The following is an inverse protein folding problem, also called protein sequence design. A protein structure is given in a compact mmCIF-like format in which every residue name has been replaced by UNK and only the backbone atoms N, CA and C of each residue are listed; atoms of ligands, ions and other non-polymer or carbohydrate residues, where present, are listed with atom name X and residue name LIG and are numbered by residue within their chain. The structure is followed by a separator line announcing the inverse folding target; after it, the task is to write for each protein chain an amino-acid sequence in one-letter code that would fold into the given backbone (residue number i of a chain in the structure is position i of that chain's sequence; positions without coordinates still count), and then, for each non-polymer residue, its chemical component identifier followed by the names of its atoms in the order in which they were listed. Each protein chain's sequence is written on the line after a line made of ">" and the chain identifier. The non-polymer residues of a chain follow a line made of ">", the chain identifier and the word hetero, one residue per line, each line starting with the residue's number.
data_IF_009317643746
#
_entry.id   IF_009317643746
#
_cell.length_a   1.000
_cell.length_b   1.000
_cell.length_c   1.000
_cell.angle_alpha   90.00
_cell.angle_beta   90.00
_cell.angle_gamma   90.00
#
_symmetry.space_group_name_H-M   'P 1'
#
loop_
_entity.id
_entity.type
_entity.pdbx_description
1 polymer ?
#
# COMPACT_ATOMS: atom_id res chain seq x y z
N UNK A 1 1.14 1.78 -7.64
CA UNK A 1 0.40 2.89 -8.81
C UNK A 1 0.58 1.65 -9.86
N UNK A 2 0.18 2.00 -11.02
CA UNK A 2 0.23 1.43 -11.96
C UNK A 2 2.16 1.66 -13.03
N UNK A 3 2.38 2.63 -12.38
CA UNK A 3 3.92 2.94 -13.10
C UNK A 3 4.50 2.05 -12.19
N UNK A 4 4.49 2.41 -10.72
CA UNK A 4 5.40 1.32 -9.87
C UNK A 4 5.18 0.17 -10.12
N UNK A 5 3.64 -0.43 -10.34
CA UNK A 5 3.86 -2.06 -10.42
C UNK A 5 4.56 -2.14 -11.64
N UNK A 6 4.46 -1.61 -13.18
CA UNK A 6 5.22 -1.77 -14.26
C UNK A 6 6.97 -2.03 -13.80
N UNK A 7 7.26 -1.08 -13.31
CA UNK A 7 8.67 -0.86 -12.62
C UNK A 7 9.30 -2.23 -11.78
N UNK A 8 8.55 -2.57 -11.00
CA UNK A 8 8.67 -3.48 -10.21
C UNK A 8 8.40 -4.92 -10.67
N UNK A 9 7.66 -5.10 -11.53
CA UNK A 9 7.79 -6.24 -12.75
C UNK A 9 8.56 -6.32 -13.78
N UNK A 10 9.42 -5.05 -14.12
CA UNK A 10 10.65 -4.78 -14.54
C UNK A 10 12.02 -5.90 -14.34
N UNK A 11 11.78 -5.81 -13.14
CA UNK A 11 12.67 -6.43 -12.48
C UNK A 11 13.50 -8.20 -12.54
N UNK A 12 14.84 -8.59 -13.11
CA UNK A 12 14.95 -9.52 -13.93
C UNK A 12 14.35 -10.54 -12.98
N UNK A 13 14.21 -10.92 -11.32
CA UNK A 13 14.14 -11.97 -11.25
C UNK A 13 12.60 -11.45 -10.00
N UNK A 14 11.27 -10.71 -10.75
CA UNK A 14 10.45 -10.65 -10.38
C UNK A 14 9.64 -11.66 -10.95
N UNK A 15 9.03 -12.62 -10.58
CA UNK A 15 7.72 -13.66 -11.01
C UNK A 15 7.03 -13.53 -10.82
N UNK A 16 6.21 -12.02 -10.18
CA UNK A 16 4.54 -11.64 -10.08
C UNK A 16 4.79 -10.26 -9.22
N UNK A 17 4.60 -9.47 -9.58
CA UNK A 17 4.18 -7.93 -9.04
C UNK A 17 2.19 -8.01 -9.23
N UNK A 18 2.36 -7.20 -7.80
CA UNK A 18 0.94 -6.62 -7.47
C UNK A 18 0.83 -5.43 -7.16
N UNK A 19 -0.07 -5.08 -7.23
CA UNK A 19 -0.42 -3.32 -6.91
C UNK A 19 -1.89 -3.37 -5.58
N UNK A 20 -2.25 -4.00 -5.09
CA UNK A 20 -2.73 -4.53 -3.88
C UNK A 20 -4.63 -3.91 -3.78
N UNK A 21 -4.59 -3.52 -5.29
CA UNK A 21 -6.06 -2.90 -5.37
C UNK A 21 -6.40 -4.09 -6.96
N UNK A 22 -5.74 -5.11 -7.01
CA UNK A 22 -6.22 -6.37 -7.97
C UNK A 22 -5.37 -6.12 -9.41
N UNK A 23 -4.17 -5.10 -9.23
CA UNK A 23 -3.81 -5.45 -10.42
C UNK A 23 -2.20 -6.10 -10.49
N UNK A 24 -2.00 -7.29 -11.36
CA UNK A 24 -1.44 -8.23 -11.75
C UNK A 24 -0.43 -7.95 -12.88
N UNK A 25 0.79 -7.97 -12.44
CA UNK A 25 1.42 -8.41 -13.94
C UNK A 25 2.65 -10.04 -13.67
N UNK A 26 2.41 -10.65 -14.37
CA UNK A 26 3.45 -12.02 -14.69
C UNK A 26 4.04 -11.80 -15.92
N UNK A 27 5.50 -11.37 -15.21
CA UNK A 27 6.67 -11.45 -16.16
C UNK A 27 6.85 -12.23 -17.23
N UNK A 28 6.92 -11.98 -18.86
CA UNK A 28 6.31 -12.94 -19.99
C UNK A 28 5.04 -12.94 -20.43
N UNK A 29 4.25 -12.57 -20.02
CA UNK A 29 2.93 -12.73 -20.32
C UNK A 29 2.58 -11.61 -21.60
N UNK A 30 1.42 -11.63 -21.94
CA UNK A 30 1.13 -11.34 -23.22
C UNK A 30 0.87 -9.80 -22.79
N UNK A 31 0.19 -9.10 -21.42
CA UNK A 31 -0.30 -7.83 -21.53
C UNK A 31 0.42 -7.26 -19.93
N UNK A 32 0.45 -5.89 -19.80
CA UNK A 32 1.09 -5.00 -18.75
C UNK A 32 0.38 -5.18 -17.34
N UNK A 33 -0.72 -5.85 -17.18
CA UNK A 33 -2.07 -6.22 -16.72
C UNK A 33 -2.60 -7.28 -17.00
N UNK A 34 -2.33 -9.08 -16.42
CA UNK A 34 -2.62 -9.74 -16.63
C UNK A 34 -2.97 -10.78 -15.53
N UNK A 35 -4.37 -9.99 -15.41
CA UNK A 35 -5.53 -11.05 -14.14
C UNK A 35 -5.89 -12.22 -15.16
N UNK A 36 -5.93 -12.84 -16.08
CA UNK A 36 -6.25 -14.37 -16.52
C UNK A 36 -4.90 -14.93 -16.20
N UNK A 37 -3.78 -14.40 -16.37
CA UNK A 37 -2.48 -15.14 -16.49
C UNK A 37 -2.29 -15.59 -14.46
N UNK A 38 -2.32 -14.63 -14.00
CA UNK A 38 -2.26 -14.66 -12.72
C UNK A 38 -3.45 -15.70 -12.10
N UNK A 39 -4.63 -15.44 -12.68
CA UNK A 39 -5.38 -16.81 -11.98
C UNK A 39 -5.82 -17.69 -12.60
N UNK A 40 -4.67 -18.06 -13.90
CA UNK A 40 -4.37 -19.12 -14.49
C UNK A 40 -3.04 -19.96 -13.28
N UNK A 41 -2.02 -19.27 -12.98
CA UNK A 41 -0.92 -19.58 -12.07
C UNK A 41 -1.49 -19.80 -11.03
N UNK A 42 -2.70 -19.13 -10.49
CA UNK A 42 -3.75 -19.61 -9.09
C UNK A 42 -3.97 -20.85 -8.91
N UNK A 43 -4.72 -21.25 -10.34
CA UNK A 43 -5.24 -22.32 -10.03
C UNK A 43 -4.23 -23.41 -10.62
N UNK A 44 -3.54 -23.32 -10.97
CA UNK A 44 -2.20 -24.32 -11.85
C UNK A 44 -1.65 -25.08 -10.29
N UNK A 45 -1.26 -23.64 -9.28
CA UNK A 45 -1.08 -23.94 -8.04
C UNK A 45 -1.99 -24.78 -7.02
N UNK A 46 -3.25 -24.39 -6.68
CA UNK A 46 -4.15 -25.24 -6.49
C UNK A 46 -4.67 -26.64 -7.07
N UNK A 47 -4.10 -26.41 -7.91
CA UNK A 47 -4.73 -28.08 -8.70
C UNK A 47 -3.65 -29.38 -8.17
N UNK A 48 -2.43 -28.79 -7.64
CA UNK A 48 -1.18 -29.47 -7.41
C UNK A 48 -0.94 -29.27 -5.95
N UNK A 49 -1.95 -29.20 -5.25
CA UNK A 49 -1.61 -28.77 -3.71
C UNK A 49 -2.60 -29.50 -2.87
N UNK A 50 -1.67 -29.99 -2.42
CA UNK A 50 -2.90 -31.07 -1.18
C UNK A 50 -3.87 -30.37 -0.65
N UNK A 51 -4.20 -29.04 -0.62
CA UNK A 51 -4.65 -27.88 0.45
C UNK A 51 -5.65 -27.49 -0.35
N UNK A 52 -7.28 -26.95 0.10
CA UNK A 52 -8.34 -26.46 -0.18
C UNK A 52 -7.90 -24.87 -0.54
N UNK A 53 -8.23 -23.93 -1.28
CA UNK A 53 -7.91 -22.31 -0.91
C UNK A 53 -8.23 -21.80 0.26
N UNK A 54 -9.27 -22.15 1.00
CA UNK A 54 -9.60 -21.57 2.30
C UNK A 54 -8.47 -22.06 3.36
N UNK A 55 -7.93 -23.35 3.19
CA UNK A 55 -7.10 -23.56 4.12
C UNK A 55 -5.46 -22.87 4.16
N UNK A 56 -5.57 -22.18 2.77
CA UNK A 56 -4.52 -21.52 1.93
C UNK A 56 -4.55 -19.94 2.96
N UNK A 57 -5.70 -20.06 2.67
CA UNK A 57 -6.13 -18.32 2.86
C UNK A 57 -6.17 -18.12 4.90
N UNK A 58 -6.63 -19.65 5.14
CA UNK A 58 -6.37 -19.37 6.65
C UNK A 58 -5.16 -19.19 7.45
N UNK A 59 -4.19 -19.84 6.83
CA UNK A 59 -2.84 -19.67 7.46
C UNK A 59 -2.11 -18.40 7.03
N UNK A 60 -2.84 -17.61 6.57
CA UNK A 60 -2.07 -16.15 6.06
C UNK A 60 -1.93 -15.60 7.36
N UNK A 61 -0.91 -14.47 7.82
CA UNK A 61 -1.13 -13.94 8.95
C UNK A 61 -2.68 -12.66 8.76
N UNK A 62 -3.12 -12.31 10.16
CA UNK A 62 -3.92 -11.25 9.69
C UNK A 62 -3.25 -10.09 9.80
N UNK A 63 -3.29 -9.48 8.91
CA UNK A 63 -2.91 -8.07 8.77
C UNK A 63 -3.58 -7.69 9.53
N UNK A 64 -2.83 -6.51 10.01
CA UNK A 64 -3.92 -5.06 10.91
C UNK A 64 -3.96 -3.78 9.91
N UNK A 65 -3.68 -3.98 8.86
CA UNK A 65 -3.98 -2.76 7.73
C UNK A 65 -5.19 -1.97 8.14
N UNK A 66 -5.02 -0.45 8.53
CA UNK A 66 -6.29 0.13 8.19
C UNK A 66 -6.55 1.36 7.09
N UNK A 67 -7.22 2.07 6.72
CA UNK A 67 -7.32 2.64 5.64
C UNK A 67 -7.99 4.35 6.22
N UNK A 68 -7.88 5.05 6.11
CA UNK A 68 -8.27 6.12 5.68
C UNK A 68 -8.29 7.46 5.01
N UNK A 69 -9.10 7.75 4.23
CA UNK A 69 -9.61 9.40 3.16
C UNK A 69 -9.56 10.30 3.80
N UNK A 70 -8.44 11.41 3.88
CA UNK A 70 -8.76 12.58 4.15
C UNK A 70 -9.31 13.35 2.91
N UNK A 71 -10.25 14.32 2.91
CA UNK A 71 -10.35 15.48 1.83
C UNK A 71 -9.66 16.08 1.44
N UNK A 72 -8.29 16.33 0.37
CA UNK A 72 -7.49 17.50 0.26
C UNK A 72 -8.04 18.28 -0.95
N UNK A 73 -7.85 19.13 -0.93
CA UNK A 73 -8.36 19.79 -2.24
C UNK A 73 -6.96 19.69 -3.27
N UNK A 74 -7.22 19.67 -4.00
CA UNK A 74 -5.75 19.89 -5.33
C UNK A 74 -4.30 20.91 -5.01
N UNK A 75 -5.09 22.05 -4.34
CA UNK A 75 -4.56 23.27 -4.30
C UNK A 75 -3.10 22.81 -2.87
N UNK A 76 -3.62 21.80 -2.04
CA UNK A 76 -3.11 21.70 -1.09
C UNK A 76 -2.42 20.47 -0.50
N UNK A 77 -1.81 19.51 -1.55
CA UNK A 77 -1.79 18.44 -1.93
C UNK A 77 -0.12 18.38 -1.71
N UNK A 78 0.76 18.99 -2.50
CA UNK A 78 1.83 19.55 -2.31
C UNK A 78 2.61 20.27 -0.91
N UNK A 79 1.07 21.09 0.22
CA UNK A 79 1.30 21.10 1.34
C UNK A 79 1.57 19.97 1.63
N UNK A 80 0.61 19.20 1.91
CA UNK A 80 0.62 17.87 2.69
C UNK A 80 1.64 17.12 2.84
N UNK A 81 2.10 16.98 1.45
CA UNK A 81 3.65 16.33 1.68
C UNK A 81 4.87 16.99 1.71
N UNK A 82 5.00 18.08 2.08
CA UNK A 82 5.82 19.21 2.54
C UNK A 82 5.54 18.57 4.02
N UNK A 83 4.54 18.76 4.52
CA UNK A 83 4.81 18.88 5.88
C UNK A 83 4.73 17.20 6.68
N UNK A 84 4.09 16.45 5.64
CA UNK A 84 4.82 15.30 6.63
C UNK A 84 6.31 14.98 6.53
N UNK A 85 7.06 15.09 5.05
CA UNK A 85 8.34 15.21 4.86
C UNK A 85 9.19 16.08 6.01
N UNK A 86 8.38 17.12 6.77
CA UNK A 86 8.95 17.81 7.50
C UNK A 86 9.12 17.70 9.03
N UNK A 87 7.96 16.16 8.90
CA UNK A 87 7.61 15.85 10.78
C UNK A 87 8.98 15.87 11.56
N UNK A 88 8.82 15.65 12.16
CA UNK A 88 10.07 15.36 13.29
C UNK A 88 9.70 14.43 14.23
N UNK A 89 10.74 13.51 14.81
CA UNK A 89 10.35 12.93 15.60
C UNK A 89 11.26 11.66 15.66
N UNK A 90 11.31 10.27 16.13
CA UNK A 90 12.53 9.29 16.23
C UNK A 90 12.09 8.22 14.90
N UNK A 91 10.72 8.77 14.22
CA UNK A 91 10.46 7.80 13.12
C UNK A 91 11.27 8.41 11.86
N UNK A 92 11.50 6.78 10.95
CA UNK A 92 12.14 7.23 9.52
C UNK A 92 11.33 7.25 8.68
N UNK A 93 11.65 8.39 7.61
CA UNK A 93 10.88 8.11 6.75
C UNK A 93 11.30 8.19 5.17
N UNK A 94 10.31 7.14 4.37
CA UNK A 94 10.77 6.43 3.55
C UNK A 94 9.98 7.59 2.02
N UNK A 95 10.49 7.86 0.83
CA UNK A 95 10.25 8.37 0.19
C UNK A 95 9.61 7.24 -1.00
N UNK A 96 8.56 7.12 -1.22
CA UNK A 96 8.29 6.30 -2.55
C UNK A 96 7.72 6.63 -3.51
N UNK A 97 8.04 6.20 -4.51
CA UNK A 97 7.10 6.64 -6.08
C UNK A 97 5.48 7.08 -5.51
N UNK A 98 4.86 6.65 -4.75
CA UNK A 98 3.23 7.08 -4.78
C UNK A 98 3.27 8.14 -3.59
N UNK A 99 4.17 8.41 -2.88
CA UNK A 99 3.76 8.81 -1.63
C UNK A 99 5.05 8.75 0.13
N UNK A 100 4.27 8.65 0.90
CA UNK A 100 5.45 8.92 2.16
C UNK A 100 5.28 7.99 3.18
N UNK A 101 6.16 7.28 2.99
CA UNK A 101 6.01 5.95 4.15
C UNK A 101 6.80 6.58 5.18
N UNK A 102 6.12 6.37 6.59
CA UNK A 102 6.53 6.56 7.52
C UNK A 102 6.40 5.62 9.01
N UNK A 103 8.16 5.19 9.28
CA UNK A 103 8.19 4.01 10.23
C UNK A 103 8.08 4.29 11.55
N UNK A 104 7.55 3.89 12.47
CA UNK A 104 7.63 4.39 13.83
C UNK A 104 8.67 3.70 14.25
N UNK A 105 9.38 3.92 15.92
CA UNK A 105 10.39 2.82 16.60
C UNK A 105 10.03 1.50 16.63
N UNK A 106 8.75 1.59 17.00
CA UNK A 106 8.26 0.11 17.43
C UNK A 106 7.74 -0.48 16.38
N UNK A 107 8.22 -0.28 14.92
CA UNK A 107 8.28 -0.59 13.32
C UNK A 107 6.75 -0.94 12.79
N UNK A 108 5.67 -0.25 13.55
CA UNK A 108 4.26 0.56 13.10
C UNK A 108 4.21 1.25 12.00
N UNK A 109 3.83 1.62 11.70
CA UNK A 109 3.96 2.22 9.86
C UNK A 109 2.62 3.26 9.66
N UNK A 110 2.91 3.96 8.77
CA UNK A 110 2.09 4.68 7.95
C UNK A 110 2.46 5.26 6.40
N UNK A 111 1.38 5.27 5.53
CA UNK A 111 1.86 5.65 4.43
C UNK A 111 0.69 6.25 3.63
N UNK A 112 1.27 7.66 3.55
CA UNK A 112 0.30 8.78 3.21
C UNK A 112 0.50 8.68 1.91
N UNK A 113 -0.63 9.09 0.86
CA UNK A 113 -0.88 8.98 -0.37
C UNK A 113 -1.62 9.70 -1.13
N UNK A 114 -1.28 10.86 -1.78
CA UNK A 114 -2.28 12.15 -2.31
C UNK A 114 -2.45 10.99 -3.73
N UNK A 115 -4.28 11.27 -3.52
CA UNK A 115 -4.34 10.46 -4.87
C UNK A 115 -3.80 11.53 -5.99
N UNK A 116 -3.87 10.53 -7.20
CA UNK A 116 -3.34 10.95 -8.54
C UNK A 116 -4.83 11.97 -9.85
N UNK A 117 -5.85 11.13 -8.86
CA UNK A 117 -7.24 11.51 -9.83
C UNK A 117 -8.16 11.99 -9.22
N UNK A 118 -8.12 11.83 -7.68
CA UNK A 118 -9.01 12.70 -6.69
C UNK A 118 -9.13 13.41 -5.48
N UNK A 119 -9.62 14.13 -5.29
CA UNK A 119 -9.03 15.39 -4.47
C UNK A 119 -9.34 14.82 -2.40
N UNK A 120 -8.40 14.07 -2.78
CA UNK A 120 -8.48 12.69 -1.24
C UNK A 120 -6.97 12.68 -1.10
N UNK A 121 -6.34 12.42 0.21
CA UNK A 121 -5.04 12.15 0.46
C UNK A 121 -5.61 10.53 1.20
N UNK A 122 -4.94 9.35 0.82
CA UNK A 122 -5.28 8.68 1.79
C UNK A 122 -4.48 8.05 2.30
N UNK A 123 -4.90 7.46 3.62
CA UNK A 123 -3.39 6.69 4.43
C UNK A 123 -4.22 5.76 5.23
N UNK A 124 -2.64 4.74 4.54
CA UNK A 124 -2.90 3.19 5.39
C UNK A 124 -2.07 3.38 6.49
N UNK A 125 -2.27 2.77 7.54
CA UNK A 125 -0.92 2.34 8.76
C UNK A 125 -1.56 1.12 9.28
N UNK A 126 -0.19 0.43 9.73
CA UNK A 126 -0.06 -1.26 10.19
C UNK A 126 0.86 -0.58 11.59
N UNK A 127 -0.05 -1.71 12.49
CA UNK A 127 0.94 -2.06 14.22
C UNK A 127 0.63 -3.35 14.16
N UNK A 128 1.02 -3.93 15.54
CA UNK A 128 1.31 -5.09 15.84
C UNK A 128 -0.06 -5.92 16.08
N UNK A 129 -1.13 -4.43 16.55
CA UNK A 129 -2.37 -5.18 17.03
C UNK A 129 -3.21 -4.09 15.70
N UNK A 130 -4.42 -4.28 15.65
CA UNK A 130 -5.49 -3.51 15.45
C UNK A 130 -5.09 -1.87 16.02
N UNK A 131 -5.16 -2.12 17.21
CA UNK A 131 -5.44 -1.05 18.19
C UNK A 131 -4.10 0.06 17.90
N UNK A 132 -2.96 -0.74 17.76
CA UNK A 132 -1.22 0.32 17.33
C UNK A 132 -1.58 0.87 15.59
N UNK A 133 -2.29 -0.37 14.85
CA UNK A 133 -2.83 0.87 13.82
C UNK A 133 -3.59 1.26 13.47
N UNK A 134 -4.95 1.72 14.48
CA UNK A 134 -5.37 2.80 14.63
C UNK A 134 -4.70 4.03 15.50
N UNK A 135 -3.82 3.80 16.20
CA UNK A 135 -3.44 4.75 16.95
C UNK A 135 -2.20 5.60 15.79
N UNK A 136 -1.66 5.08 15.11
CA UNK A 136 -0.83 5.35 14.16
C UNK A 136 -1.23 6.36 12.98
N UNK A 137 -3.03 5.13 12.12
CA UNK A 137 -3.89 6.30 11.41
C UNK A 137 -4.12 7.54 11.89
N UNK A 138 -4.79 7.25 13.38
CA UNK A 138 -5.37 9.09 13.87
C UNK A 138 -4.16 9.89 14.01
N UNK A 139 -3.01 9.47 14.52
CA UNK A 139 -1.70 10.44 14.39
C UNK A 139 -1.39 10.90 12.77
N UNK A 140 -1.57 10.67 12.05
CA UNK A 140 -1.19 10.77 10.98
C UNK A 140 -1.79 11.22 10.27
N UNK A 141 -3.49 10.85 10.10
CA UNK A 141 -4.81 11.54 10.02
C UNK A 141 -5.12 12.99 10.34
N UNK A 142 -4.43 13.37 11.43
CA UNK A 142 -4.86 14.20 12.42
C UNK A 142 -3.95 15.65 11.68
N UNK A 143 -2.60 14.80 11.28
CA UNK A 143 -1.69 15.86 10.65
C UNK A 143 -2.16 16.35 9.37
N UNK A 144 -2.95 15.13 8.71
CA UNK A 144 -3.24 15.54 6.86
C UNK A 144 -3.99 16.41 7.25
N UNK A 145 -5.04 16.42 8.08
CA UNK A 145 -6.56 16.71 8.24
C UNK A 145 -6.08 18.85 8.43
N UNK A 146 -5.12 18.40 9.72
CA UNK A 146 -4.66 20.09 9.57
C UNK A 146 -4.05 21.04 9.11
N UNK A 147 -3.84 20.02 7.59
CA UNK A 147 -3.51 21.11 6.40
C UNK A 147 -4.27 21.08 5.40
N UNK A 148 -5.43 20.58 5.85
CA UNK A 148 -6.33 20.61 4.65
C UNK A 148 -7.58 21.39 5.08
N UNK A 149 -7.45 21.77 6.55
CA UNK A 149 -8.43 22.74 7.03
C UNK A 149 -7.78 24.67 7.25
#
# INVERSE_FOLDING_TARGET
>A
SPAALAEAAAAPDTILAADGHGGYIVPGGAAPLDAPAAFVHLVAHLARSPHRLSELDAGIPQDHVLQREIATPWSVKGAVMRTMAESKGDHVLDTTLDGLRIVEPDGSWALVVPDAAQAVTRIWAEGATRADSQAVLDKWSARVAGVTG
#
